data_IF_918668492596
#
_entry.id   IF_918668492596
#
_cell.length_a   1.000
_cell.length_b   1.000
_cell.length_c   1.000
_cell.angle_alpha   90.00
_cell.angle_beta   90.00
_cell.angle_gamma   90.00
#
_symmetry.space_group_name_H-M   'P 1'
#
loop_
_entity.id
_entity.type
_entity.pdbx_description
1 polymer ?
#
# COMPACT_ATOMS: atom_id res chain seq x y z
N UNK A 1 6.03 18.76 27.59
CA UNK A 1 5.82 18.30 26.68
C UNK A 1 4.02 18.30 25.90
N UNK A 2 3.18 19.04 26.30
CA UNK A 2 1.94 19.74 26.10
C UNK A 2 2.17 20.52 25.16
N UNK A 3 3.05 21.54 25.27
CA UNK A 3 2.99 22.99 24.65
C UNK A 3 3.58 22.97 23.52
N UNK A 4 4.43 21.58 23.24
CA UNK A 4 4.64 21.53 21.79
C UNK A 4 4.39 20.68 20.70
N UNK A 5 2.89 20.16 21.51
CA UNK A 5 2.07 19.74 20.11
C UNK A 5 1.52 20.38 18.89
N UNK A 6 1.64 21.48 19.19
CA UNK A 6 1.35 22.23 18.43
C UNK A 6 1.56 22.45 17.21
N UNK A 7 3.07 22.50 17.44
CA UNK A 7 3.56 22.25 15.77
C UNK A 7 3.87 21.70 15.01
N UNK A 8 4.39 20.15 15.85
CA UNK A 8 4.18 18.93 14.80
C UNK A 8 2.75 18.36 14.76
N UNK A 9 1.41 18.47 15.33
CA UNK A 9 0.45 18.71 14.96
C UNK A 9 0.20 19.64 13.22
N UNK A 10 0.59 20.29 13.36
CA UNK A 10 0.32 21.52 12.27
C UNK A 10 1.27 20.61 11.20
N UNK A 11 2.43 20.55 11.41
CA UNK A 11 3.28 19.86 10.09
C UNK A 11 2.23 18.45 9.64
N UNK A 12 2.40 17.62 10.70
CA UNK A 12 1.45 16.55 10.70
C UNK A 12 0.21 16.82 9.58
N UNK A 13 -0.67 17.42 10.21
CA UNK A 13 -1.78 17.94 9.19
C UNK A 13 -1.49 18.63 7.86
N UNK A 14 -0.38 19.11 7.73
CA UNK A 14 0.02 19.46 6.44
C UNK A 14 0.42 18.68 5.68
N UNK A 15 1.10 17.23 5.94
CA UNK A 15 1.66 16.32 5.21
C UNK A 15 -0.06 15.67 4.53
N UNK A 16 -1.06 14.96 5.10
CA UNK A 16 -2.11 14.70 5.40
C UNK A 16 -2.58 15.72 4.23
N UNK A 17 -2.79 16.87 4.40
CA UNK A 17 -3.34 17.85 3.20
C UNK A 17 -2.86 17.70 1.88
N UNK A 18 -1.94 17.56 2.05
CA UNK A 18 -1.02 17.14 0.53
C UNK A 18 -0.96 15.96 -0.17
N UNK A 19 -1.17 14.83 0.58
CA UNK A 19 -1.47 13.75 0.15
C UNK A 19 -2.90 13.97 -0.39
N UNK A 20 -3.74 14.20 0.22
CA UNK A 20 -5.21 14.22 -0.30
C UNK A 20 -5.05 15.23 -1.53
N UNK A 21 -4.29 15.62 -2.03
CA UNK A 21 -4.17 16.04 -3.64
C UNK A 21 -3.01 15.87 -4.37
N UNK A 22 -2.22 14.50 -3.79
CA UNK A 22 -1.69 13.48 -4.61
C UNK A 22 -2.15 12.87 -5.21
N UNK A 23 -1.20 12.89 -6.87
CA UNK A 23 -1.38 11.80 -7.88
C UNK A 23 -1.81 10.41 -7.62
N UNK A 24 -0.30 10.09 -7.05
CA UNK A 24 -0.55 8.90 -6.82
C UNK A 24 0.23 8.29 -5.10
N UNK A 25 -0.88 7.52 -4.33
CA UNK A 25 -0.58 7.23 -3.12
C UNK A 25 -0.70 5.49 -2.67
N UNK A 26 0.66 5.54 -2.45
CA UNK A 26 0.77 4.11 -1.81
C UNK A 26 0.19 3.59 -0.57
N UNK A 27 -0.35 2.64 0.28
CA UNK A 27 -0.59 2.52 1.30
C UNK A 27 -0.40 0.80 1.76
N UNK A 28 -0.23 0.69 3.58
CA UNK A 28 -0.19 -0.55 3.81
C UNK A 28 -0.47 0.13 5.10
N UNK A 29 -0.60 -1.60 6.29
CA UNK A 29 -1.06 -1.41 7.28
C UNK A 29 -0.18 -2.77 8.28
N UNK A 30 0.08 -2.47 9.52
CA UNK A 30 0.58 -3.26 10.32
C UNK A 30 0.18 -3.09 11.61
N UNK A 31 0.02 -4.68 12.66
CA UNK A 31 -0.15 -4.73 13.83
C UNK A 31 0.79 -4.16 14.50
N UNK A 32 0.06 -2.95 15.77
CA UNK A 32 1.12 -2.81 16.55
C UNK A 32 0.48 -3.52 18.14
N UNK A 33 1.19 -3.45 19.40
CA UNK A 33 0.81 -3.75 20.20
C UNK A 33 0.84 -2.57 21.15
N UNK A 34 -0.28 -1.86 21.65
CA UNK A 34 -0.47 -0.74 22.90
C UNK A 34 -0.91 -1.07 23.98
N UNK A 35 -0.33 -0.60 25.09
CA UNK A 35 -0.48 -1.35 26.49
C UNK A 35 -0.64 -3.28 26.54
N UNK A 36 -1.90 -3.25 25.98
CA UNK A 36 -2.27 -5.13 25.76
C UNK A 36 -3.35 -5.31 24.91
N UNK A 37 -3.30 -4.24 23.99
CA UNK A 37 -4.39 -4.44 23.27
C UNK A 37 -3.54 -4.20 21.45
N UNK A 38 -4.09 -5.09 20.89
CA UNK A 38 -3.45 -5.25 19.12
C UNK A 38 -4.50 -3.79 18.36
N UNK A 39 -3.52 -3.07 18.42
CA UNK A 39 -3.91 -2.06 17.21
C UNK A 39 -3.08 -2.07 15.88
N UNK A 40 -3.77 -1.42 14.79
CA UNK A 40 -2.94 -0.99 13.66
C UNK A 40 -2.09 0.58 13.10
N UNK A 41 -1.06 0.50 12.90
CA UNK A 41 -0.66 1.29 11.75
C UNK A 41 -0.85 1.23 10.79
N UNK A 42 -1.48 2.58 10.33
CA UNK A 42 -1.37 2.62 8.60
C UNK A 42 -0.59 3.51 8.16
N UNK A 43 0.14 3.23 7.48
CA UNK A 43 1.11 4.14 6.29
C UNK A 43 0.15 4.40 5.21
N UNK A 44 0.33 5.70 4.56
CA UNK A 44 -0.14 6.75 3.33
C UNK A 44 1.30 7.12 3.02
N UNK A 45 1.57 6.83 2.13
CA UNK A 45 2.45 7.65 1.04
C UNK A 45 2.57 7.65 -0.16
N UNK A 46 4.23 8.75 -0.46
CA UNK A 46 4.17 8.85 -2.14
C UNK A 46 6.00 9.18 -2.19
N UNK A 47 6.62 9.68 -2.98
CA UNK A 47 7.93 9.80 -3.23
C UNK A 47 8.11 11.13 -1.95
N UNK A 48 7.50 11.86 -1.82
CA UNK A 48 7.81 13.45 -1.12
C UNK A 48 7.38 12.80 0.47
N UNK A 49 6.36 12.29 0.67
CA UNK A 49 5.36 12.21 1.78
C UNK A 49 5.27 10.96 2.47
N UNK A 50 5.04 10.92 3.62
CA UNK A 50 4.87 10.04 4.46
C UNK A 50 3.83 10.20 5.55
N UNK A 51 2.47 9.59 5.71
CA UNK A 51 1.89 9.84 6.76
C UNK A 51 1.37 8.13 7.07
N UNK A 52 1.71 8.21 8.37
CA UNK A 52 1.70 7.53 9.63
C UNK A 52 0.59 7.53 10.85
N UNK A 53 -0.87 7.05 11.20
CA UNK A 53 -1.36 6.78 11.89
C UNK A 53 -1.37 5.46 12.66
N UNK A 54 -2.50 5.63 13.89
CA UNK A 54 -2.76 4.51 14.70
C UNK A 54 -4.17 4.18 14.91
N UNK A 55 -4.75 3.54 15.10
CA UNK A 55 -6.15 3.05 14.87
C UNK A 55 -6.04 1.47 15.98
N UNK A 56 -7.07 1.56 16.09
CA UNK A 56 -7.66 0.39 17.13
C UNK A 56 -8.18 -0.75 16.06
N UNK A 57 -8.87 0.11 14.96
CA UNK A 57 -9.34 -0.79 13.62
C UNK A 57 -8.74 -0.85 12.49
N UNK A 58 -8.40 -2.50 11.92
CA UNK A 58 -7.90 -2.63 10.67
C UNK A 58 -8.96 -2.34 9.52
N UNK A 59 -10.28 -1.85 9.73
CA UNK A 59 -11.40 -1.22 8.94
C UNK A 59 -11.22 -0.15 8.07
N UNK A 60 -12.70 0.04 7.53
CA UNK A 60 -12.82 1.55 6.97
C UNK A 60 -12.72 2.65 7.99
N UNK A 61 -13.42 2.10 8.97
CA UNK A 61 -14.01 3.38 10.16
C UNK A 61 -12.04 4.12 10.47
N UNK A 62 -10.83 3.40 10.34
CA UNK A 62 -9.80 3.71 10.80
C UNK A 62 -9.34 4.73 9.43
N UNK A 63 -9.28 4.51 8.13
CA UNK A 63 -9.30 5.47 7.09
C UNK A 63 -10.22 6.61 7.18
N UNK A 64 -11.85 6.00 6.87
CA UNK A 64 -12.45 7.39 7.05
C UNK A 64 -12.05 8.46 8.32
N UNK A 65 -11.55 8.00 9.59
CA UNK A 65 -11.16 9.21 10.34
C UNK A 65 -9.98 9.94 10.34
N UNK A 66 -8.95 10.08 9.12
CA UNK A 66 -8.01 10.67 8.67
C UNK A 66 -8.50 10.75 7.35
N UNK A 67 -8.95 10.05 6.78
CA UNK A 67 -9.26 10.29 4.83
C UNK A 67 -11.20 10.62 4.85
N UNK A 68 -12.08 11.21 5.86
CA UNK A 68 -13.59 11.37 5.50
C UNK A 68 -14.04 11.30 3.81
N UNK A 69 -13.32 12.14 3.06
CA UNK A 69 -13.41 12.59 1.74
C UNK A 69 -12.67 11.72 0.96
N UNK A 70 -12.04 10.57 0.82
CA UNK A 70 -11.10 9.97 0.55
C UNK A 70 -9.77 10.46 -0.50
N UNK A 71 -8.75 10.14 -1.12
CA UNK A 71 -8.36 10.52 -2.31
C UNK A 71 -8.86 10.92 -3.48
N UNK A 72 -9.74 11.88 -3.77
CA UNK A 72 -10.38 11.57 -5.26
C UNK A 72 -9.69 12.01 -6.33
N UNK A 73 -8.20 12.53 -5.91
CA UNK A 73 -7.56 12.58 -7.20
C UNK A 73 -6.51 11.43 -7.41
N UNK A 74 -6.18 10.95 -6.29
CA UNK A 74 -5.05 9.67 -6.13
C UNK A 74 -5.42 8.48 -7.13
N UNK A 75 -4.64 8.14 -7.91
CA UNK A 75 -4.58 6.61 -7.75
C UNK A 75 -3.29 5.69 -6.81
N UNK A 76 -4.38 5.03 -6.05
CA UNK A 76 -3.82 4.19 -4.35
C UNK A 76 -3.55 2.55 -5.07
N UNK A 77 -2.19 2.62 -4.85
CA UNK A 77 -1.74 1.28 -4.61
C UNK A 77 -1.47 0.59 -3.46
N UNK A 78 -2.17 -0.70 -3.12
CA UNK A 78 -2.28 -1.26 -2.35
C UNK A 78 -1.90 -2.64 -2.39
N UNK A 79 -2.21 -3.15 -1.84
CA UNK A 79 -2.37 -4.79 -1.53
C UNK A 79 -3.73 -4.99 -1.66
N UNK A 80 -4.25 -6.28 -1.77
CA UNK A 80 -5.77 -6.52 -1.91
C UNK A 80 -6.69 -6.58 -0.57
N UNK A 81 -5.93 -5.67 0.75
CA UNK A 81 -6.90 -5.48 1.58
C UNK A 81 -8.33 -4.59 1.27
N UNK A 82 -9.07 -5.50 1.54
CA UNK A 82 -10.71 -4.71 1.19
C UNK A 82 -11.33 -3.80 1.75
N UNK A 83 -10.51 -3.03 2.87
CA UNK A 83 -10.71 -1.86 3.27
C UNK A 83 -10.43 -0.46 1.83
N UNK A 84 -9.44 -0.71 1.21
CA UNK A 84 -8.66 -0.21 0.66
C UNK A 84 -9.49 0.40 -0.93
N UNK A 85 -10.54 -0.59 -1.01
CA UNK A 85 -11.46 -0.63 -2.64
C UNK A 85 -12.60 -0.02 -1.89
N UNK A 86 -12.85 0.12 -0.68
CA UNK A 86 -14.43 1.36 -0.35
C UNK A 86 -13.99 2.69 -0.27
N UNK A 87 -12.35 2.98 -0.09
CA UNK A 87 -12.40 4.91 -0.12
C UNK A 87 -12.33 4.79 -1.36
N UNK A 88 -13.16 5.98 -1.45
CA UNK A 88 -12.91 7.14 -2.86
C UNK A 88 -11.48 7.90 -3.22
N UNK A 89 -11.12 7.10 -4.40
CA UNK A 89 -10.26 7.49 -4.85
C UNK A 89 -10.37 7.40 -6.86
N UNK A 90 -9.65 8.44 -7.25
CA UNK A 90 -9.60 8.10 -8.84
C UNK A 90 -9.27 6.71 -9.65
N UNK A 91 -8.52 5.93 -8.97
CA UNK A 91 -8.24 4.78 -9.31
C UNK A 91 -7.39 4.03 -8.48
N UNK A 92 -7.26 2.26 -8.48
CA UNK A 92 -6.50 2.03 -8.04
C UNK A 92 -5.66 1.17 -8.56
N UNK A 93 -4.14 0.57 -8.26
CA UNK A 93 -3.38 -0.11 -8.49
C UNK A 93 -2.50 -1.32 -7.50
N UNK A 94 -3.19 -2.60 -7.78
CA UNK A 94 -2.71 -3.58 -7.03
C UNK A 94 -1.68 -3.93 -6.77
N UNK A 95 -0.98 -4.75 -6.01
CA UNK A 95 0.68 -4.52 -5.83
C UNK A 95 0.94 -6.27 -6.70
N UNK A 96 1.62 -6.13 -7.71
CA UNK A 96 1.71 -6.95 -8.22
C UNK A 96 2.83 -8.27 -8.00
N UNK A 97 3.56 -7.47 -7.40
CA UNK A 97 4.78 -8.28 -6.12
C UNK A 97 3.92 -9.35 -5.40
N UNK A 98 2.89 -9.34 -4.90
CA UNK A 98 1.89 -9.70 -3.72
C UNK A 98 1.26 -11.30 -4.79
N UNK A 99 1.16 -10.78 -5.83
CA UNK A 99 0.19 -11.49 -6.71
C UNK A 99 1.24 -12.45 -7.53
N UNK A 100 2.25 -12.41 -7.67
CA UNK A 100 3.48 -13.01 -8.39
C UNK A 100 3.56 -13.95 -6.78
N UNK A 101 4.34 -13.36 -5.81
CA UNK A 101 4.10 -14.12 -4.66
C UNK A 101 3.40 -15.73 -4.52
N UNK A 102 2.06 -15.10 -4.33
CA UNK A 102 1.13 -16.18 -4.27
C UNK A 102 0.64 -16.75 -5.29
N UNK A 103 0.99 -16.54 -6.76
CA UNK A 103 0.96 -17.67 -7.91
C UNK A 103 2.10 -18.55 -8.03
N UNK A 104 3.24 -17.84 -7.63
CA UNK A 104 4.65 -18.93 -7.46
C UNK A 104 4.21 -20.17 -6.14
N UNK A 105 3.94 -19.49 -5.07
CA UNK A 105 3.57 -20.60 -3.79
C UNK A 105 2.03 -21.34 -4.55
N UNK A 106 1.52 -21.37 -5.64
CA UNK A 106 0.71 -22.00 -6.50
C UNK A 106 1.48 -23.31 -7.35
N UNK A 107 2.28 -22.81 -8.14
CA UNK A 107 3.16 -23.47 -9.18
C UNK A 107 4.09 -24.73 -8.11
N UNK A 108 4.30 -24.46 -6.62
CA UNK A 108 4.95 -25.12 -6.08
C UNK A 108 3.88 -26.16 -5.18
N UNK A 109 2.73 -25.62 -4.75
CA UNK A 109 1.58 -26.51 -4.58
C UNK A 109 1.32 -27.82 -5.71
N UNK A 110 0.65 -27.36 -6.99
CA UNK A 110 0.93 -28.35 -7.84
C UNK A 110 1.80 -27.96 -9.34
N UNK A 111 2.84 -28.27 -9.34
CA UNK A 111 4.26 -28.35 -10.61
C UNK A 111 3.75 -28.80 -11.81
N UNK A 112 2.72 -29.55 -12.11
CA UNK A 112 1.99 -30.15 -13.28
C UNK A 112 0.86 -29.14 -13.95
N UNK A 113 -0.09 -28.59 -13.21
CA UNK A 113 -0.56 -27.65 -13.77
C UNK A 113 0.22 -26.26 -14.06
N UNK A 114 -0.71 -25.92 -15.18
CA UNK A 114 0.30 -24.62 -15.93
C UNK A 114 -0.69 -23.19 -16.06
N UNK A 115 -1.43 -23.07 -15.32
CA UNK A 115 -2.32 -22.26 -14.79
C UNK A 115 -1.72 -20.87 -13.90
N UNK A 116 -1.48 -21.17 -13.02
CA UNK A 116 -0.22 -20.09 -12.21
C UNK A 116 1.06 -19.95 -13.04
N UNK A 117 1.59 -20.22 -13.82
CA UNK A 117 2.89 -20.24 -14.74
C UNK A 117 2.12 -19.05 -15.56
N UNK A 118 1.52 -19.37 -16.05
CA UNK A 118 0.62 -19.05 -17.33
C UNK A 118 0.40 -17.12 -17.02
N UNK A 119 -0.28 -17.16 -15.47
CA UNK A 119 -0.52 -15.85 -14.75
C UNK A 119 0.86 -14.88 -14.93
N UNK A 120 1.75 -15.92 -14.41
CA UNK A 120 2.66 -15.14 -13.72
C UNK A 120 3.53 -14.65 -15.08
N UNK A 121 3.94 -15.25 -16.18
CA UNK A 121 4.06 -14.35 -17.23
C UNK A 121 2.98 -13.62 -17.83
N UNK A 122 2.16 -13.52 -17.84
CA UNK A 122 1.20 -12.65 -18.03
C UNK A 122 1.52 -11.10 -17.11
N UNK A 123 1.91 -11.57 -16.03
CA UNK A 123 2.12 -10.24 -15.11
C UNK A 123 3.44 -9.67 -15.28
N UNK A 124 4.31 -10.41 -15.84
CA UNK A 124 5.96 -10.55 -16.23
C UNK A 124 6.07 -9.79 -17.33
N UNK A 125 5.47 -10.04 -18.24
CA UNK A 125 5.39 -9.55 -19.86
C UNK A 125 4.75 -8.29 -19.73
N UNK A 126 3.97 -7.81 -18.43
CA UNK A 126 3.12 -6.30 -18.58
C UNK A 126 4.34 -5.71 -17.97
N UNK A 127 5.23 -6.22 -17.15
CA UNK A 127 6.04 -5.02 -16.06
C UNK A 127 7.34 -5.43 -16.93
N UNK A 128 7.57 -5.86 -18.19
CA UNK A 128 8.32 -5.86 -19.01
C UNK A 128 8.04 -4.95 -20.00
N UNK A 129 6.71 -4.76 -20.90
CA UNK A 129 6.39 -3.79 -21.23
C UNK A 129 6.41 -2.42 -21.07
N UNK A 130 6.06 -2.47 -19.76
CA UNK A 130 6.51 -1.26 -18.90
C UNK A 130 7.94 -0.63 -18.77
N UNK A 131 8.94 -1.53 -18.46
CA UNK A 131 10.03 -1.28 -18.75
C UNK A 131 11.14 -0.92 -20.31
N UNK A 132 10.44 -1.49 -20.83
CA UNK A 132 10.96 -1.01 -22.20
C UNK A 132 10.36 0.09 -22.80
N UNK A 133 9.81 0.69 -22.03
CA UNK A 133 8.86 1.83 -22.41
C UNK A 133 7.93 1.86 -24.17
N UNK A 134 7.59 0.88 -24.27
CA UNK A 134 6.82 0.33 -25.34
C UNK A 134 5.43 -0.45 -25.38
N UNK A 135 4.55 0.59 -24.41
CA UNK A 135 3.31 0.55 -24.19
C UNK A 135 2.28 1.08 -25.26
N UNK A 136 1.43 0.43 -25.67
CA UNK A 136 0.39 0.89 -26.55
C UNK A 136 -1.19 0.66 -25.88
N UNK A 137 -1.74 1.39 -26.17
CA UNK A 137 -3.06 1.26 -26.26
C UNK A 137 -3.72 -0.70 -26.43
N UNK A 138 -3.64 -0.76 -27.99
CA UNK A 138 -3.72 -2.68 -28.62
C UNK A 138 -2.82 -3.28 -27.34
N UNK A 139 -1.59 -3.30 -27.00
CA UNK A 139 -0.92 -4.09 -25.84
C UNK A 139 -1.37 -3.91 -24.97
N UNK A 140 -2.29 -3.12 -24.69
CA UNK A 140 -3.09 -3.21 -22.90
C UNK A 140 -4.13 -3.99 -23.12
N UNK A 141 -5.11 -3.52 -24.23
CA UNK A 141 -6.35 -4.18 -24.43
C UNK A 141 -5.83 -5.65 -24.71
N UNK A 142 -4.91 -5.84 -25.39
CA UNK A 142 -4.50 -7.90 -25.44
C UNK A 142 -4.40 -8.45 -24.21
N UNK A 143 -3.51 -7.58 -23.01
CA UNK A 143 -3.34 -8.24 -21.96
C UNK A 143 -4.68 -8.41 -21.51
N UNK A 144 -5.25 -7.09 -21.18
CA UNK A 144 -6.20 -7.75 -20.62
C UNK A 144 -7.46 -8.54 -20.77
N UNK A 145 -7.64 -8.77 -22.35
CA UNK A 145 -8.33 -9.90 -22.78
C UNK A 145 -7.72 -11.39 -22.31
N UNK A 146 -6.10 -11.22 -22.40
CA UNK A 146 -5.31 -12.83 -22.07
C UNK A 146 -5.72 -12.97 -20.51
N UNK A 147 -5.66 -12.14 -19.76
CA UNK A 147 -6.26 -12.28 -17.97
C UNK A 147 -7.42 -12.48 -18.20
N UNK A 148 -8.39 -12.03 -18.98
CA UNK A 148 -9.87 -11.95 -19.10
C UNK A 148 -10.16 -13.91 -19.12
N UNK A 149 -9.45 -14.16 -20.14
CA UNK A 149 -9.64 -15.53 -20.53
C UNK A 149 -9.23 -16.64 -19.68
N UNK A 150 -7.77 -16.20 -19.30
CA UNK A 150 -6.87 -17.15 -17.91
C UNK A 150 -8.04 -17.12 -16.87
N UNK A 151 -8.86 -16.25 -16.42
CA UNK A 151 -9.21 -16.21 -15.06
C UNK A 151 -10.74 -16.70 -15.30
N UNK A 152 -11.30 -16.67 -16.90
CA UNK A 152 -12.41 -17.70 -17.03
C UNK A 152 -12.23 -19.21 -17.10
N UNK A 153 -11.11 -19.96 -17.11
CA UNK A 153 -10.56 -20.91 -16.71
C UNK A 153 -11.66 -21.72 -15.51
N UNK A 154 -12.05 -23.07 -15.68
CA UNK A 154 -12.60 -24.03 -14.69
C UNK A 154 -11.14 -24.33 -13.92
N UNK A 155 -10.80 -24.30 -12.53
CA UNK A 155 -10.15 -24.68 -12.16
C UNK A 155 -10.24 -25.87 -10.55
N UNK A 156 -11.58 -26.11 -10.73
CA UNK A 156 -12.26 -27.79 -10.14
C UNK A 156 -11.60 -28.63 -10.12
N UNK A 157 -10.80 -28.73 -10.18
CA UNK A 157 -10.14 -29.99 -10.80
C UNK A 157 -8.47 -29.79 -10.13
N UNK A 158 -8.09 -28.85 -9.97
CA UNK A 158 -7.13 -28.15 -8.61
C UNK A 158 -7.51 -28.09 -7.26
N UNK A 159 -6.58 -27.94 -6.58
CA UNK A 159 -6.83 -27.86 -4.97
C UNK A 159 -7.26 -26.58 -4.88
N UNK A 160 -8.12 -26.13 -4.21
CA UNK A 160 -9.08 -24.78 -3.58
C UNK A 160 -8.50 -23.66 -3.19
N UNK A 161 -6.96 -23.91 -2.87
CA UNK A 161 -6.12 -22.71 -3.40
C UNK A 161 -6.38 -21.70 -4.63
N UNK A 162 -5.87 -22.34 -5.57
CA UNK A 162 -6.55 -21.65 -7.10
C UNK A 162 -7.26 -21.29 -7.27
N UNK A 163 -8.59 -21.83 -6.98
CA UNK A 163 -9.99 -21.59 -6.91
C UNK A 163 -10.09 -20.02 -5.67
N UNK A 164 -9.59 -20.17 -4.64
CA UNK A 164 -9.44 -18.65 -3.71
C UNK A 164 -8.70 -17.91 -4.45
N UNK A 165 -7.20 -17.73 -4.93
CA UNK A 165 -6.77 -17.32 -5.65
C UNK A 165 -7.40 -16.51 -6.42
N UNK A 166 -7.89 -17.10 -7.60
CA UNK A 166 -8.51 -17.05 -8.52
C UNK A 166 -9.82 -15.77 -8.72
N UNK A 167 -10.45 -16.17 -7.88
CA UNK A 167 -12.20 -15.49 -7.15
C UNK A 167 -11.12 -14.39 -6.35
N UNK A 168 -10.15 -14.43 -5.60
CA UNK A 168 -9.44 -12.74 -5.20
C UNK A 168 -8.80 -12.23 -6.18
N UNK A 169 -8.66 -12.70 -7.51
CA UNK A 169 -8.23 -11.52 -8.40
C UNK A 169 -9.29 -11.02 -9.01
N UNK A 170 -10.26 -11.48 -9.55
CA UNK A 170 -11.56 -11.33 -10.35
C UNK A 170 -12.16 -10.19 -9.72
N UNK A 171 -12.36 -10.07 -7.99
CA UNK A 171 -12.52 -8.73 -7.52
C UNK A 171 -12.17 -7.81 -7.79
N UNK A 172 -10.64 -7.79 -8.26
CA UNK A 172 -9.57 -6.60 -8.30
C UNK A 172 -9.18 -6.55 -9.92
N UNK A 173 -9.71 -7.29 -10.83
CA UNK A 173 -9.24 -7.32 -12.24
C UNK A 173 -8.75 -6.42 -12.85
N UNK A 174 -9.84 -5.31 -12.83
CA UNK A 174 -9.84 -4.06 -13.38
C UNK A 174 -8.53 -3.26 -13.13
N UNK A 175 -7.82 -3.44 -11.63
CA UNK A 175 -6.70 -2.54 -10.90
C UNK A 175 -5.49 -3.52 -11.18
N UNK A 176 -5.01 -4.39 -12.09
CA UNK A 176 -4.04 -5.47 -12.64
C UNK A 176 -3.03 -4.45 -13.34
N UNK A 177 -3.35 -3.51 -14.14
CA UNK A 177 -2.83 -2.65 -15.17
C UNK A 177 -3.15 -1.42 -15.38
N UNK A 178 -3.22 -0.62 -14.34
CA UNK A 178 -3.93 0.57 -13.83
C UNK A 178 -1.84 1.24 -13.93
N UNK A 179 -0.96 0.83 -13.64
CA UNK A 179 -0.01 1.30 -13.87
C UNK A 179 0.69 1.36 -15.24
N UNK A 180 -0.19 0.68 -16.15
CA UNK A 180 0.20 0.54 -17.90
C UNK A 180 -0.60 1.74 -18.51
N UNK A 181 -0.99 2.46 -18.14
CA UNK A 181 -1.54 3.70 -18.64
C UNK A 181 -1.59 4.90 -17.63
N UNK A 182 -0.83 4.82 -16.97
CA UNK A 182 -0.13 5.77 -16.07
C UNK A 182 1.58 5.79 -15.29
N UNK A 183 2.26 6.25 -16.54
CA UNK A 183 3.50 6.33 -15.81
C UNK A 183 3.61 6.67 -14.41
N UNK A 184 3.19 7.62 -14.07
CA UNK A 184 3.69 7.63 -12.36
C UNK A 184 3.36 6.72 -11.70
N UNK A 185 2.53 6.10 -11.65
CA UNK A 185 1.83 4.55 -10.80
C UNK A 185 2.97 3.29 -11.00
N UNK A 186 3.62 3.21 -9.97
CA UNK A 186 3.95 1.82 -9.69
C UNK A 186 3.35 0.63 -9.75
N UNK A 187 3.77 -0.54 -10.20
CA UNK A 187 3.09 -2.31 -10.67
C UNK A 187 3.32 -2.58 -9.00
N UNK A 188 4.24 -2.18 -8.08
CA UNK A 188 3.88 -2.42 -6.51
C UNK A 188 3.68 -1.56 -5.91
N UNK A 189 3.51 -1.99 -4.27
CA UNK A 189 3.74 -1.49 -3.00
C UNK A 189 4.51 -1.37 -2.01
N UNK A 190 6.00 -1.79 -2.79
CA UNK A 190 7.38 -2.29 -2.42
C UNK A 190 7.70 -1.09 -1.01
N UNK A 191 7.69 0.45 -1.58
CA UNK A 191 7.73 1.80 -1.04
C UNK A 191 7.06 1.58 0.55
N UNK A 192 5.68 1.25 0.30
CA UNK A 192 4.60 1.55 0.98
C UNK A 192 5.26 -0.17 2.47
N UNK A 193 5.33 -0.66 2.02
CA UNK A 193 6.02 -2.09 2.50
C UNK A 193 6.93 -1.89 3.41
N UNK A 194 8.39 -1.41 2.89
CA UNK A 194 9.87 -0.24 3.80
C UNK A 194 9.60 0.18 4.43
N UNK A 195 8.03 1.23 4.56
CA UNK A 195 7.68 2.23 5.72
C UNK A 195 7.03 1.44 6.48
N UNK A 196 6.92 0.61 6.57
CA UNK A 196 5.45 -0.68 7.58
C UNK A 196 6.95 -1.19 8.19
N UNK A 197 7.64 -1.85 7.77
CA UNK A 197 9.14 -2.37 8.12
C UNK A 197 10.08 -1.21 9.22
N UNK A 198 9.51 -0.61 9.41
CA UNK A 198 10.78 0.75 9.81
C UNK A 198 9.68 0.59 10.85
N UNK A 199 8.20 0.45 11.09
CA UNK A 199 7.71 0.91 12.14
C UNK A 199 7.51 -0.65 12.90
N UNK A 200 7.81 -1.58 12.28
CA UNK A 200 7.92 -2.96 13.02
C UNK A 200 9.40 -3.12 13.95
N UNK A 201 10.59 -2.80 13.18
CA UNK A 201 11.72 -2.56 13.84
C UNK A 201 11.23 -1.85 14.77
N UNK A 202 10.84 -0.82 15.10
CA UNK A 202 10.54 0.07 16.75
C UNK A 202 9.81 -0.85 17.69
N UNK A 203 8.97 -1.42 17.12
CA UNK A 203 8.20 -2.47 17.75
C UNK A 203 9.25 -3.71 18.38
N UNK A 204 9.72 -4.26 17.40
CA UNK A 204 10.70 -5.76 17.78
C UNK A 204 11.53 -5.11 19.01
N UNK A 205 11.93 -4.16 19.06
CA UNK A 205 12.98 -3.31 19.89
C UNK A 205 12.30 -3.15 21.32
N UNK A 206 11.36 -2.18 21.25
CA UNK A 206 10.91 -1.49 22.40
C UNK A 206 9.22 -2.54 22.73
N UNK A 207 9.11 -4.01 21.88
CA UNK A 207 8.10 -4.72 22.30
C UNK A 207 6.56 -4.23 22.39
N UNK A 208 6.37 -2.74 22.68
CA UNK A 208 4.82 -2.44 22.37
C UNK A 208 4.90 -0.62 22.72
N UNK A 209 4.13 0.12 22.14
CA UNK A 209 3.35 1.62 23.02
C UNK A 209 3.60 1.20 24.63
N UNK A 210 3.14 2.00 24.70
CA UNK A 210 3.02 2.00 26.37
C UNK A 210 1.45 2.47 26.47
N UNK A 211 1.54 3.61 25.76
CA UNK A 211 -0.30 4.49 26.12
C UNK A 211 -0.51 4.94 24.17
N UNK A 212 -1.38 5.12 24.18
CA UNK A 212 -2.41 5.77 22.53
C UNK A 212 -1.48 7.10 22.06
N UNK A 213 -1.42 7.65 23.49
CA UNK A 213 -0.44 8.97 23.28
C UNK A 213 0.86 8.68 23.02
N UNK A 214 1.35 8.10 23.09
CA UNK A 214 2.53 7.59 22.89
C UNK A 214 2.84 7.07 21.67
N UNK A 215 1.86 5.92 21.14
CA UNK A 215 1.64 5.64 19.89
C UNK A 215 0.95 6.59 18.88
N UNK A 216 0.34 7.74 19.41
CA UNK A 216 -0.01 9.10 18.17
C UNK A 216 1.25 9.57 17.97
N UNK A 217 1.92 10.21 19.14
CA UNK A 217 3.16 10.79 19.34
C UNK A 217 4.35 10.16 18.07
N UNK A 218 4.62 8.92 18.37
CA UNK A 218 5.42 8.66 17.67
C UNK A 218 4.54 8.26 16.08
N UNK A 219 3.42 8.17 15.49
CA UNK A 219 3.48 8.17 14.30
C UNK A 219 3.51 9.41 13.87
N UNK A 220 3.16 10.64 15.04
CA UNK A 220 3.53 11.74 14.18
C UNK A 220 5.05 12.51 13.50
N UNK A 221 5.63 11.81 14.86
CA UNK A 221 7.00 11.98 14.63
C UNK A 221 7.61 11.44 13.30
N UNK A 222 7.59 10.32 13.12
CA UNK A 222 7.87 9.14 12.12
C UNK A 222 7.63 10.07 11.10
N UNK A 223 6.42 10.32 10.96
CA UNK A 223 5.63 10.94 9.18
C UNK A 223 6.35 12.31 9.14
N UNK A 224 7.10 13.30 9.95
CA UNK A 224 7.53 14.82 9.90
C UNK A 224 8.64 14.05 9.45
N UNK A 225 9.67 12.99 9.98
CA UNK A 225 10.83 12.72 10.18
C UNK A 225 10.59 12.02 8.19
N UNK A 226 10.01 10.73 8.21
CA UNK A 226 10.45 10.10 6.99
C UNK A 226 10.11 11.46 6.04
N UNK A 227 8.94 12.06 6.27
CA UNK A 227 8.78 13.03 5.10
C UNK A 227 10.17 14.22 4.91
N UNK A 228 10.90 14.37 5.96
CA UNK A 228 12.13 15.33 5.93
C UNK A 228 12.98 14.04 5.15
N UNK A 229 13.45 13.24 5.34
CA UNK A 229 14.23 12.34 4.84
C UNK A 229 13.90 12.41 2.98
N UNK A 230 12.62 12.19 2.78
CA UNK A 230 12.04 12.31 1.59
C UNK A 230 12.55 13.53 0.82
N UNK A 231 12.60 14.39 1.40
CA UNK A 231 12.73 15.96 0.74
C UNK A 231 14.12 16.59 0.93
N UNK A 232 15.46 15.23 1.39
CA UNK A 232 16.79 15.38 1.31
C UNK A 232 17.39 15.86 2.30
N UNK A 233 16.15 16.74 3.73
CA UNK A 233 16.12 17.06 4.58
C UNK A 233 16.79 16.04 5.83
N UNK A 234 17.44 16.46 6.79
CA UNK A 234 17.82 15.84 8.03
C UNK A 234 16.73 15.47 9.10
N UNK A 235 16.61 13.89 9.63
CA UNK A 235 15.41 13.75 10.05
C UNK A 235 15.52 14.37 12.19
N UNK A 236 16.82 14.24 11.67
CA UNK A 236 17.12 14.83 13.35
C UNK A 236 16.52 16.65 13.50
N UNK A 237 16.93 17.26 12.48
CA UNK A 237 16.75 18.52 12.13
C UNK A 237 15.48 18.84 11.98
N UNK A 238 14.56 18.22 11.93
CA UNK A 238 12.78 18.07 11.11
C UNK A 238 12.06 18.13 12.66
N UNK A 239 12.72 16.74 13.62
CA UNK A 239 12.27 16.62 14.55
C UNK A 239 12.64 17.52 15.34
N UNK A 240 13.92 18.11 15.39
CA UNK A 240 14.10 19.22 16.33
C UNK A 240 13.59 20.78 16.33
N UNK A 241 12.77 20.99 14.96
CA UNK A 241 12.23 22.40 14.77
C UNK A 241 10.83 22.04 15.38
N UNK A 242 10.73 20.81 15.69
CA UNK A 242 8.85 21.17 15.81
C UNK A 242 8.50 20.51 17.27
N UNK A 243 9.75 20.52 17.93
CA UNK A 243 10.05 19.95 19.45
C UNK A 243 10.42 21.35 20.53
N UNK A 244 11.45 21.69 20.03
CA UNK A 244 12.13 23.04 20.50
C UNK A 244 11.49 24.50 20.25
N UNK A 245 10.18 24.54 19.90
CA UNK A 245 9.38 25.66 20.02
C UNK A 245 8.12 25.35 20.60
#
# INVERSE_FOLDING_TARGET
LKENSGKADCAYEEIRKRLETASVVGADETGATVGKHLHWNWIFQNDLLTYVFQSESRGQKAIDSKFPKGLPYSTLVTDRHQSYFRMNVKDHQVCLAHLLRNAEYLNELDPNQNWSRRFIQLIEHSINLRREGNITSRKIKVLKTKMKNLLGESLTHLDNEFEKFKRGILKVKDYLFTFLSNPSVPYDNNASERGVRKIKIKQKVSGCFRTDGGADDFAKLHSIAETAMKNGNSKFNAILAVVQQ
#
